data_IF_666144960510
#
_entry.id   IF_666144960510
#
_cell.length_a   1.000
_cell.length_b   1.000
_cell.length_c   1.000
_cell.angle_alpha   90.00
_cell.angle_beta   90.00
_cell.angle_gamma   90.00
#
_symmetry.space_group_name_H-M   'P 1'
#
loop_
_entity.id
_entity.type
_entity.pdbx_description
1 polymer ?
#
# COMPACT_ATOMS: atom_id res chain seq x y z
N UNK A 1 -36.03 -18.40 32.68
CA UNK A 1 -36.28 -17.02 32.65
C UNK A 1 -35.03 -15.98 32.87
N UNK A 2 -34.54 -15.64 34.70
CA UNK A 2 -33.91 -15.19 34.40
C UNK A 2 -32.29 -15.40 34.00
N UNK A 3 -31.85 -16.70 34.16
CA UNK A 3 -30.53 -17.41 33.65
C UNK A 3 -30.58 -17.05 31.93
N UNK A 4 -31.52 -17.09 31.53
CA UNK A 4 -31.39 -16.89 29.86
C UNK A 4 -31.49 -15.68 29.41
N UNK A 5 -32.36 -14.78 29.89
CA UNK A 5 -31.70 -13.40 30.03
C UNK A 5 -30.55 -12.90 30.27
N UNK A 6 -29.89 -13.53 31.11
CA UNK A 6 -28.64 -13.10 31.61
C UNK A 6 -27.24 -13.56 30.80
N UNK A 7 -27.64 -14.91 29.91
CA UNK A 7 -26.89 -15.34 28.52
C UNK A 7 -26.94 -14.50 27.46
N UNK A 8 -27.98 -14.52 27.47
CA UNK A 8 -28.01 -13.24 26.29
C UNK A 8 -27.86 -11.93 26.32
N UNK A 9 -27.23 -11.48 27.53
CA UNK A 9 -26.98 -10.05 27.94
C UNK A 9 -25.44 -10.55 27.23
N UNK A 10 -24.94 -11.20 28.56
CA UNK A 10 -23.70 -11.55 28.76
C UNK A 10 -22.80 -11.63 26.99
N UNK A 11 -23.72 -12.65 26.02
CA UNK A 11 -23.46 -12.77 24.86
C UNK A 11 -23.60 -11.24 23.72
N UNK A 12 -24.15 -10.70 23.91
CA UNK A 12 -24.45 -9.17 23.35
C UNK A 12 -23.51 -8.75 23.95
N UNK A 13 -23.05 -8.77 25.11
CA UNK A 13 -22.20 -7.53 25.85
C UNK A 13 -20.64 -7.89 25.11
N UNK A 14 -20.42 -9.22 25.12
CA UNK A 14 -19.25 -9.67 24.48
C UNK A 14 -19.04 -9.27 23.39
N UNK A 15 -19.85 -9.88 21.98
CA UNK A 15 -19.88 -9.41 21.09
C UNK A 15 -19.93 -7.79 20.36
N UNK A 16 -20.23 -7.11 21.32
CA UNK A 16 -20.19 -5.63 21.47
C UNK A 16 -18.33 -5.12 21.77
N UNK A 17 -17.94 -5.84 22.58
CA UNK A 17 -16.46 -5.50 23.25
C UNK A 17 -15.63 -6.37 21.79
N UNK A 18 -15.71 -7.83 21.66
CA UNK A 18 -15.48 -7.99 20.43
C UNK A 18 -14.56 -7.48 18.86
N UNK A 19 -16.12 -6.87 18.39
CA UNK A 19 -16.33 -5.82 17.38
C UNK A 19 -15.46 -4.70 17.68
N UNK A 20 -15.65 -3.82 18.87
CA UNK A 20 -14.69 -2.56 19.05
C UNK A 20 -13.56 -3.24 19.71
N UNK A 21 -13.29 -4.21 19.82
CA UNK A 21 -11.37 -4.52 19.81
C UNK A 21 -10.93 -4.59 18.39
N UNK A 22 -11.68 -5.49 17.33
CA UNK A 22 -11.43 -5.60 16.38
C UNK A 22 -10.72 -4.44 15.63
N UNK A 23 -12.20 -3.67 15.55
CA UNK A 23 -12.40 -2.31 14.85
C UNK A 23 -11.11 -1.50 15.33
N UNK A 24 -10.80 -1.60 16.50
CA UNK A 24 -9.57 -0.90 17.14
C UNK A 24 -8.41 -1.05 16.71
N UNK A 25 -8.22 -2.35 16.89
CA UNK A 25 -6.80 -3.05 15.92
C UNK A 25 -6.73 -3.04 14.78
N UNK A 26 -8.01 -3.30 13.65
CA UNK A 26 -8.15 -2.92 12.05
C UNK A 26 -7.91 -1.31 11.69
N UNK A 27 -8.02 -0.55 12.39
CA UNK A 27 -7.75 1.11 12.46
C UNK A 27 -6.10 1.29 12.92
N UNK A 28 -5.22 0.49 13.40
CA UNK A 28 -3.74 0.87 13.55
C UNK A 28 -3.58 0.58 11.87
N UNK A 29 -4.19 -0.46 11.24
CA UNK A 29 -3.15 -0.58 9.94
C UNK A 29 -4.23 0.13 8.79
N UNK A 30 -5.25 0.96 8.80
CA UNK A 30 -6.01 1.69 7.68
C UNK A 30 -5.06 2.31 6.85
N UNK A 31 -4.14 3.21 8.07
CA UNK A 31 -3.68 3.94 6.86
C UNK A 31 -2.56 3.16 5.79
N UNK A 32 -1.58 2.33 5.87
CA UNK A 32 -0.78 1.81 5.25
C UNK A 32 -1.51 0.79 4.48
N UNK A 33 -2.72 0.32 4.47
CA UNK A 33 -3.77 -0.10 4.01
C UNK A 33 -3.91 0.59 2.67
N UNK A 34 -4.56 1.33 3.22
CA UNK A 34 -5.28 2.52 2.25
C UNK A 34 -3.97 2.88 1.17
N UNK A 35 -2.80 2.97 1.67
CA UNK A 35 -1.56 3.68 1.04
C UNK A 35 -1.56 3.05 -0.38
N UNK A 36 -1.30 1.13 0.17
CA UNK A 36 -1.27 0.34 -0.45
C UNK A 36 -2.13 0.16 -1.24
N UNK A 37 -3.22 0.04 -1.01
CA UNK A 37 -4.81 0.04 -2.09
C UNK A 37 -3.99 0.81 -3.53
N UNK A 38 -4.28 2.29 -2.99
CA UNK A 38 -4.21 3.53 -3.56
C UNK A 38 -2.69 3.46 -5.00
N UNK A 39 -1.96 3.03 -4.34
CA UNK A 39 -0.78 2.50 -5.05
C UNK A 39 -0.75 1.79 -6.17
N UNK A 40 -1.71 0.34 -5.66
CA UNK A 40 -1.59 -0.62 -6.81
C UNK A 40 -2.78 -0.67 -7.56
N UNK A 41 -3.43 0.84 -7.53
CA UNK A 41 -4.52 1.58 -8.39
C UNK A 41 -3.84 2.04 -9.63
N UNK A 42 -3.30 3.05 -8.71
CA UNK A 42 -2.28 3.77 -9.93
C UNK A 42 -0.84 3.17 -10.62
N UNK A 43 -0.37 2.59 -10.31
CA UNK A 43 0.21 1.22 -10.52
C UNK A 43 -0.38 0.05 -11.73
N UNK A 44 -1.86 0.06 -11.84
CA UNK A 44 -2.62 -0.49 -12.94
C UNK A 44 -2.94 0.63 -13.92
N UNK A 45 -3.15 1.48 -13.52
CA UNK A 45 -3.62 2.58 -14.28
C UNK A 45 -2.14 2.86 -15.33
N UNK A 46 -0.97 3.03 -15.04
CA UNK A 46 0.00 3.23 -15.42
C UNK A 46 0.53 2.53 -16.73
N UNK A 47 0.05 0.80 -15.87
CA UNK A 47 0.51 -0.18 -17.22
C UNK A 47 -0.69 -0.31 -18.48
N UNK A 48 -1.93 0.23 -18.09
CA UNK A 48 -2.66 0.15 -18.94
C UNK A 48 -2.46 1.28 -20.04
N UNK A 49 -2.67 2.25 -19.06
CA UNK A 49 -1.70 3.27 -19.91
C UNK A 49 -0.51 3.15 -20.71
N UNK A 50 0.78 2.83 -20.20
CA UNK A 50 2.12 2.44 -21.18
C UNK A 50 1.96 1.65 -22.01
N UNK A 51 1.08 0.55 -22.30
CA UNK A 51 1.29 -0.49 -23.45
C UNK A 51 0.35 0.21 -24.27
N UNK A 52 -0.21 1.06 -24.49
CA UNK A 52 -1.12 2.28 -25.36
C UNK A 52 -0.28 2.82 -26.49
N UNK A 53 -0.12 2.96 -27.55
CA UNK A 53 0.51 3.24 -28.92
C UNK A 53 0.92 4.85 -28.75
N UNK A 54 0.21 5.73 -27.74
CA UNK A 54 0.22 7.01 -27.26
C UNK A 54 1.17 7.37 -26.01
N UNK A 55 0.91 6.23 -25.41
CA UNK A 55 1.16 6.42 -23.81
C UNK A 55 0.46 7.68 -23.21
N UNK A 56 -0.53 7.73 -23.39
CA UNK A 56 -1.37 9.09 -22.88
C UNK A 56 -1.94 8.37 -21.53
N UNK A 57 -1.82 9.09 -20.72
CA UNK A 57 -2.24 9.06 -18.92
C UNK A 57 -1.31 8.48 -18.22
N UNK A 58 -0.30 7.76 -18.65
CA UNK A 58 0.53 6.88 -17.78
C UNK A 58 1.46 7.99 -17.07
N UNK A 59 1.53 9.28 -17.46
CA UNK A 59 2.15 10.50 -16.76
C UNK A 59 1.99 10.95 -14.98
N UNK A 60 0.08 11.50 -15.01
CA UNK A 60 -0.24 11.40 -14.04
C UNK A 60 -0.32 10.49 -13.14
N UNK A 61 -0.40 9.13 -13.23
CA UNK A 61 -0.57 8.04 -12.50
C UNK A 61 1.09 7.83 -11.66
N UNK A 62 1.94 7.53 -12.91
CA UNK A 62 3.32 7.57 -12.15
C UNK A 62 3.71 8.73 -11.66
N UNK A 63 3.06 10.04 -11.88
CA UNK A 63 3.45 11.00 -10.63
C UNK A 63 2.70 11.02 -9.59
N UNK A 64 1.49 10.43 -9.19
CA UNK A 64 0.63 10.17 -8.17
C UNK A 64 1.13 8.92 -7.37
N UNK A 65 2.20 8.29 -8.28
CA UNK A 65 2.70 6.97 -7.13
C UNK A 65 4.47 7.71 -6.93
N UNK A 66 4.93 8.69 -6.81
CA UNK A 66 6.04 9.24 -6.63
C UNK A 66 5.70 10.40 -5.59
N UNK A 67 4.26 10.78 -5.39
CA UNK A 67 3.62 11.07 -4.25
C UNK A 67 3.49 10.37 -3.55
N UNK A 68 3.13 9.17 -3.26
CA UNK A 68 2.56 8.11 -2.39
C UNK A 68 3.70 7.64 -2.37
N UNK A 69 4.92 7.06 -2.45
CA UNK A 69 6.13 6.54 -2.30
C UNK A 69 6.70 7.08 -1.25
N UNK A 70 6.61 8.28 -1.26
CA UNK A 70 7.24 9.47 -0.46
C UNK A 70 6.27 9.13 1.13
N UNK A 71 5.34 8.41 1.27
CA UNK A 71 4.45 8.38 2.26
C UNK A 71 4.56 7.27 2.95
N UNK A 72 5.47 6.45 2.52
CA UNK A 72 5.34 4.52 2.86
C UNK A 72 5.86 4.50 4.49
N UNK A 73 6.90 5.55 4.44
CA UNK A 73 7.88 5.49 5.62
C UNK A 73 7.45 6.04 6.95
N UNK A 74 6.11 7.20 6.76
CA UNK A 74 5.39 7.67 7.67
C UNK A 74 4.28 6.60 8.19
N UNK A 75 3.74 5.86 6.73
CA UNK A 75 2.54 5.08 6.76
C UNK A 75 3.08 4.02 7.67
N UNK A 76 4.62 3.27 7.51
CA UNK A 76 4.76 2.45 8.13
C UNK A 76 6.38 3.00 9.28
N UNK A 77 6.16 3.15 10.27
CA UNK A 77 6.79 3.74 11.29
C UNK A 77 7.66 2.42 11.58
N UNK A 78 9.03 2.08 11.85
CA UNK A 78 9.67 1.23 12.45
C UNK A 78 8.80 1.43 14.28
N UNK A 79 8.34 -0.47 14.50
CA UNK A 79 7.92 -0.37 15.43
C UNK A 79 9.14 -0.50 16.26
N UNK A 80 10.19 -0.67 16.26
CA UNK A 80 11.47 -1.62 16.86
C UNK A 80 12.46 -0.36 17.50
N UNK A 81 13.35 -1.48 18.07
CA UNK A 81 14.21 0.14 18.90
C UNK A 81 15.49 0.24 18.16
N UNK A 82 15.73 -0.37 16.74
CA UNK A 82 16.41 0.11 15.65
C UNK A 82 15.54 0.18 14.38
N UNK A 83 15.69 1.05 13.23
CA UNK A 83 15.22 0.97 12.37
C UNK A 83 15.87 0.20 11.21
N UNK A 84 14.69 -0.42 10.78
CA UNK A 84 14.58 -1.52 9.52
C UNK A 84 15.32 -1.03 8.10
N UNK A 85 16.46 -1.29 7.73
CA UNK A 85 17.44 -0.54 6.87
C UNK A 85 16.96 -1.51 5.71
N UNK A 86 16.39 -2.33 5.70
CA UNK A 86 16.34 -3.25 5.00
C UNK A 86 14.85 -2.80 4.04
N UNK A 87 14.02 -2.66 4.67
CA UNK A 87 12.41 -2.01 4.52
C UNK A 87 13.19 -0.56 3.44
N UNK A 88 13.98 0.66 4.75
CA UNK A 88 14.42 1.48 3.57
C UNK A 88 14.37 1.53 2.76
N UNK A 89 15.19 0.96 2.43
CA UNK A 89 16.36 0.29 1.06
C UNK A 89 15.38 -0.01 0.21
N UNK A 90 14.17 -0.99 0.47
CA UNK A 90 13.50 -1.10 -0.61
C UNK A 90 12.24 -0.25 -0.59
N UNK A 91 11.86 1.01 -0.01
CA UNK A 91 11.49 2.03 -0.04
C UNK A 91 11.88 3.34 -0.72
N UNK A 92 13.14 3.20 -0.74
CA UNK A 92 13.93 4.00 -1.14
C UNK A 92 13.84 3.60 -2.99
N UNK A 93 14.54 2.26 -2.86
CA UNK A 93 14.83 1.86 -4.52
C UNK A 93 13.29 2.05 -4.97
N UNK A 94 11.73 1.74 -4.75
CA UNK A 94 10.69 2.16 -5.44
C UNK A 94 11.15 3.27 -5.29
N UNK A 95 11.16 4.50 -4.54
CA UNK A 95 10.95 5.88 -5.54
C UNK A 95 11.36 5.95 -6.23
N UNK A 96 13.22 5.44 -6.47
CA UNK A 96 14.03 5.80 -7.28
C UNK A 96 13.86 5.33 -8.81
N UNK A 97 13.21 4.39 -8.98
CA UNK A 97 12.51 3.59 -10.32
C UNK A 97 11.55 4.05 -10.67
N UNK A 98 10.63 4.34 -9.40
CA UNK A 98 9.11 5.56 -9.82
C UNK A 98 9.50 6.71 -10.71
N UNK A 99 10.63 7.17 -10.04
CA UNK A 99 11.17 8.47 -10.73
C UNK A 99 11.81 8.47 -11.67
N UNK A 100 12.80 7.19 -12.17
CA UNK A 100 13.04 6.63 -13.58
C UNK A 100 12.05 6.67 -14.48
N UNK A 101 10.78 6.01 -14.33
CA UNK A 101 9.95 5.86 -14.93
C UNK A 101 8.91 7.10 -15.35
N UNK A 102 8.77 8.12 -14.68
CA UNK A 102 8.32 9.31 -14.75
C UNK A 102 9.17 10.17 -15.69
N UNK A 103 10.82 9.86 -15.87
CA UNK A 103 11.31 10.35 -16.99
C UNK A 103 11.78 9.58 -18.29
N UNK A 104 11.11 8.55 -18.27
CA UNK A 104 10.82 7.39 -19.39
C UNK A 104 9.95 7.95 -20.49
N UNK A 105 10.36 8.12 -21.74
CA UNK A 105 9.70 8.30 -22.92
C UNK A 105 8.78 7.58 -23.13
N UNK A 106 7.70 7.70 -23.80
CA UNK A 106 6.65 6.35 -24.78
C UNK A 106 7.58 5.10 -25.01
N UNK A 107 8.37 5.21 -25.66
CA UNK A 107 8.84 3.54 -26.42
C UNK A 107 9.56 2.85 -25.24
N UNK A 108 9.73 3.62 -24.32
CA UNK A 108 10.38 2.89 -23.01
C UNK A 108 9.28 2.53 -21.90
N UNK A 109 8.45 2.90 -22.16
CA UNK A 109 7.19 3.19 -20.62
C UNK A 109 7.00 2.33 -20.21
N UNK A 110 6.23 0.74 -21.26
CA UNK A 110 5.85 -0.09 -20.46
C UNK A 110 6.97 -0.82 -19.64
N UNK A 111 8.05 -0.70 -20.18
CA UNK A 111 9.31 -1.55 -19.44
C UNK A 111 9.59 -0.88 -18.12
N UNK A 112 9.81 0.37 -18.41
CA UNK A 112 9.68 1.26 -17.04
C UNK A 112 8.66 0.78 -16.09
N UNK A 113 7.20 1.03 -16.40
CA UNK A 113 6.13 0.53 -15.64
C UNK A 113 6.41 -1.05 -14.72
N UNK A 114 6.84 -1.84 -15.60
CA UNK A 114 7.29 -3.33 -15.13
C UNK A 114 8.24 -3.06 -14.09
N UNK A 115 9.27 -2.65 -14.25
CA UNK A 115 10.63 -2.28 -13.42
C UNK A 115 9.92 -1.42 -11.45
N UNK A 116 8.42 -0.69 -11.98
CA UNK A 116 8.00 -0.41 -10.89
C UNK A 116 7.19 -1.41 -10.34
N UNK A 117 6.54 -2.49 -10.88
CA UNK A 117 6.18 -3.49 -10.76
C UNK A 117 6.92 -4.45 -9.68
N UNK A 118 8.30 -4.53 -10.53
CA UNK A 118 9.40 -5.89 -9.54
C UNK A 118 9.62 -5.29 -8.84
N UNK A 119 10.07 -3.75 -8.26
CA UNK A 119 10.19 -3.01 -7.09
C UNK A 119 9.31 -3.32 -5.73
N UNK A 120 8.11 -3.63 -6.16
CA UNK A 120 6.78 -3.40 -5.56
C UNK A 120 7.03 -5.20 -4.91
N UNK A 121 7.46 -5.81 -6.05
CA UNK A 121 7.22 -7.42 -5.94
C UNK A 121 8.69 -7.83 -4.97
N UNK A 122 9.77 -6.76 -5.11
CA UNK A 122 10.63 -7.05 -3.96
C UNK A 122 10.23 -6.64 -2.64
N UNK A 123 9.93 -5.42 -2.33
CA UNK A 123 9.34 -5.37 -1.16
C UNK A 123 8.15 -6.09 -0.33
N UNK A 124 7.63 -6.75 -1.00
CA UNK A 124 6.38 -7.92 -0.57
C UNK A 124 6.85 -9.04 -0.60
N UNK A 125 8.24 -9.59 -0.89
CA UNK A 125 8.25 -10.66 -0.82
C UNK A 125 8.62 -10.97 0.61
N UNK A 126 9.41 -9.87 1.15
CA UNK A 126 9.76 -9.49 2.48
C UNK A 126 8.98 -9.11 3.84
N UNK A 127 7.99 -8.40 2.91
CA UNK A 127 6.87 -7.83 4.15
C UNK A 127 5.61 -7.95 3.99
N UNK A 128 5.30 -9.19 3.63
CA UNK A 128 3.64 -9.01 3.16
C UNK A 128 3.44 -10.50 3.54
#
# INVERSE_FOLDING_TARGET
>A
MRYLVCLLLGLIIGALCAVTAANILGRRNAYPKALMTVMNHELKVARDAGAKPACDDSGPALAKLALLSADIEVAMPDEGPTPDRVFHQYASELTTVIQKARNTGCEGRAQAVTEVGNACDACHRDYR
#
